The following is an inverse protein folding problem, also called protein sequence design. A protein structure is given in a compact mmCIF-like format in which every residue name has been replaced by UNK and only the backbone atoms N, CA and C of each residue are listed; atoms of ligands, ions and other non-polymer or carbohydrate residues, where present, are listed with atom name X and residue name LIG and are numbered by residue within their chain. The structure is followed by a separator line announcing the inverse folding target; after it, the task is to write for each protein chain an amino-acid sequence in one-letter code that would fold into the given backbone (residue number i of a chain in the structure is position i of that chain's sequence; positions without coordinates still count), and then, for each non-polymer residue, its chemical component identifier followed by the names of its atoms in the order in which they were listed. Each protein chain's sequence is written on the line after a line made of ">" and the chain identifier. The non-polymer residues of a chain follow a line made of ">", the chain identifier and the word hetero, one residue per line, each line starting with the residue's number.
data_IF_821289574405
#
_entry.id   IF_821289574405
#
_cell.length_a   1.000
_cell.length_b   1.000
_cell.length_c   1.000
_cell.angle_alpha   90.00
_cell.angle_beta   90.00
_cell.angle_gamma   90.00
#
_symmetry.space_group_name_H-M   'P 1'
#
loop_
_entity.id
_entity.type
_entity.pdbx_description
1 polymer ?
#
# COMPACT_ATOMS: atom_id res chain seq x y z
N UNK A 1 4.12 24.45 -36.77
CA UNK A 1 4.22 26.29 -36.02
C UNK A 1 3.03 25.19 -35.07
N UNK A 2 3.26 25.06 -33.35
CA UNK A 2 2.90 25.13 -32.45
C UNK A 2 1.94 23.62 -32.52
N UNK A 3 2.59 22.96 -31.72
CA UNK A 3 2.53 22.50 -30.40
C UNK A 3 1.39 21.83 -29.65
N UNK A 4 1.88 20.71 -28.93
CA UNK A 4 0.96 20.26 -28.06
C UNK A 4 -0.25 19.36 -27.99
N UNK A 5 -0.10 17.77 -28.14
CA UNK A 5 -0.47 16.52 -27.47
C UNK A 5 -1.16 16.71 -26.17
N UNK A 6 -2.20 16.93 -25.64
CA UNK A 6 -1.90 16.31 -24.25
C UNK A 6 -2.07 15.00 -24.17
N UNK A 7 -0.78 14.34 -24.03
CA UNK A 7 -0.56 13.73 -23.08
C UNK A 7 -0.45 13.68 -21.75
N UNK A 8 -1.99 13.67 -21.45
CA UNK A 8 -1.93 12.85 -19.73
C UNK A 8 -1.98 11.66 -19.28
N UNK A 9 -1.28 11.72 -18.20
CA UNK A 9 -0.40 10.35 -18.16
C UNK A 9 -1.31 9.74 -17.65
N UNK A 10 -1.65 8.47 -17.82
CA UNK A 10 -2.15 7.31 -17.50
C UNK A 10 -1.23 6.04 -15.87
N UNK A 11 -0.57 7.30 -15.84
CA UNK A 11 0.11 6.41 -14.89
C UNK A 11 -0.14 7.02 -13.19
N UNK A 12 -0.86 7.83 -13.22
CA UNK A 12 -1.83 8.51 -11.95
C UNK A 12 -2.92 7.72 -11.49
N UNK A 13 -2.75 6.08 -11.53
CA UNK A 13 -3.44 5.32 -11.21
C UNK A 13 -3.94 5.41 -9.77
N UNK A 14 -4.83 5.96 -9.10
CA UNK A 14 -5.83 6.14 -8.35
C UNK A 14 -5.66 4.67 -7.08
N UNK A 15 -5.00 4.69 -6.47
CA UNK A 15 -4.69 3.42 -5.28
C UNK A 15 -6.29 2.57 -5.66
N UNK A 16 -5.86 1.57 -5.29
CA UNK A 16 -6.48 0.17 -5.41
C UNK A 16 -7.37 0.42 -4.52
N UNK A 17 -8.79 -0.18 -4.43
CA UNK A 17 -9.77 0.24 -2.89
C UNK A 17 -8.63 -0.78 -2.11
N UNK A 18 -8.17 -2.49 -2.62
CA UNK A 18 -7.36 -2.84 -1.69
C UNK A 18 -6.03 -1.93 -1.04
N UNK A 19 -5.16 -1.01 -2.06
CA UNK A 19 -4.33 -0.60 -1.46
C UNK A 19 -4.57 0.39 -0.55
N UNK A 20 -5.63 1.23 -0.08
CA UNK A 20 -6.33 2.25 0.29
C UNK A 20 -6.86 1.78 1.76
N UNK A 21 -7.37 0.32 1.80
CA UNK A 21 -7.49 -0.62 3.12
C UNK A 21 -6.51 -1.40 3.47
N UNK A 22 -5.65 -1.26 3.12
CA UNK A 22 -3.96 -2.10 3.53
C UNK A 22 -3.05 -0.66 4.10
N UNK A 23 -3.32 0.33 3.63
CA UNK A 23 -2.58 1.63 4.08
C UNK A 23 -3.33 2.10 5.02
N UNK A 24 -4.89 2.14 5.29
CA UNK A 24 -5.53 2.55 6.20
C UNK A 24 -5.29 1.25 7.38
N UNK A 25 -5.09 0.77 7.56
CA UNK A 25 -5.19 -0.53 8.36
C UNK A 25 -3.50 -0.43 9.15
N UNK A 26 -2.71 -0.17 8.39
CA UNK A 26 -1.62 0.08 8.59
C UNK A 26 -1.05 0.95 9.66
N UNK A 27 -1.76 2.16 9.17
CA UNK A 27 -1.81 3.45 9.39
C UNK A 27 -2.32 3.45 10.78
N UNK A 28 -3.43 2.65 10.89
CA UNK A 28 -3.98 2.39 12.53
C UNK A 28 -3.42 1.64 13.51
N UNK A 29 -2.71 0.50 13.04
CA UNK A 29 -1.78 -0.05 13.70
C UNK A 29 -0.55 0.35 14.46
N UNK A 30 -0.26 1.50 13.45
CA UNK A 30 0.91 2.32 14.03
C UNK A 30 0.74 3.90 14.60
N UNK A 31 -0.59 4.20 14.65
CA UNK A 31 -1.33 5.23 15.46
C UNK A 31 -1.87 4.21 16.74
N UNK A 32 -2.55 3.02 17.10
CA UNK A 32 -3.61 3.24 18.21
C UNK A 32 -3.19 1.22 18.59
N UNK A 33 -1.98 0.69 17.71
CA UNK A 33 -1.56 -0.52 18.04
C UNK A 33 -2.65 -1.34 17.65
N UNK A 34 -2.58 -2.98 17.49
CA UNK A 34 -2.96 -3.98 17.10
C UNK A 34 -5.04 -3.64 17.46
N UNK A 35 -4.47 -3.45 18.58
CA UNK A 35 -5.90 -3.93 19.83
C UNK A 35 -7.17 -2.47 19.55
N UNK A 36 -6.81 -1.38 18.57
CA UNK A 36 -7.16 -0.35 18.33
C UNK A 36 -8.29 -0.48 16.57
N UNK A 37 -7.40 -1.65 16.38
CA UNK A 37 -8.28 -1.72 14.70
C UNK A 37 -9.49 -2.19 14.60
N UNK A 38 -10.38 -2.29 13.95
CA UNK A 38 -11.70 -2.29 13.40
C UNK A 38 -12.01 -2.18 12.16
N UNK A 39 -13.49 -3.23 12.13
CA UNK A 39 -13.59 -3.10 10.43
C UNK A 39 -14.47 -2.00 9.87
N UNK A 40 -14.82 -0.96 11.14
CA UNK A 40 -15.51 -0.02 10.33
C UNK A 40 -14.43 1.31 10.49
N UNK A 41 -13.59 1.30 11.78
CA UNK A 41 -12.33 2.47 11.74
C UNK A 41 -11.32 2.55 10.29
N UNK A 42 -11.45 0.89 9.57
CA UNK A 42 -10.24 0.85 8.73
C UNK A 42 -11.36 1.45 7.55
N UNK A 43 -12.78 1.14 7.42
CA UNK A 43 -13.95 1.45 6.15
C UNK A 43 -13.39 3.06 5.91
N UNK A 44 -13.67 3.74 7.40
CA UNK A 44 -13.74 4.66 7.31
C UNK A 44 -12.35 5.57 7.11
N UNK A 45 -11.13 5.15 7.24
CA UNK A 45 -10.12 5.67 7.29
C UNK A 45 -9.61 5.52 5.80
N UNK A 46 -9.82 4.22 5.15
CA UNK A 46 -9.50 3.92 3.69
C UNK A 46 -10.88 4.64 2.48
N UNK A 47 -11.50 5.04 3.26
CA UNK A 47 -12.74 5.96 2.10
C UNK A 47 -13.65 5.10 1.35
N UNK A 48 -13.91 3.71 2.23
CA UNK A 48 -14.58 3.26 1.49
C UNK A 48 -15.98 2.67 1.82
N UNK A 49 -16.94 2.18 1.42
CA UNK A 49 -18.44 1.87 2.20
C UNK A 49 -17.99 0.25 3.06
N UNK A 50 -18.26 0.34 4.03
CA UNK A 50 -18.62 -1.27 4.57
C UNK A 50 -18.63 -2.41 4.28
N UNK A 51 -19.47 -2.17 3.15
CA UNK A 51 -19.80 -3.38 2.07
C UNK A 51 -18.54 -4.12 1.60
N UNK A 52 -17.85 -2.51 1.07
CA UNK A 52 -17.32 -2.81 0.33
C UNK A 52 -15.63 -3.45 0.72
N UNK A 53 -15.64 -3.40 1.92
CA UNK A 53 -14.57 -3.73 2.97
C UNK A 53 -14.88 -5.30 2.90
N UNK A 54 -16.02 -5.65 3.71
CA UNK A 54 -16.51 -7.24 3.75
C UNK A 54 -16.53 -8.08 2.60
N UNK A 55 -16.43 -7.36 1.29
CA UNK A 55 -17.04 -7.92 0.01
C UNK A 55 -15.17 -7.96 0.03
N UNK A 56 -14.20 -7.97 0.47
CA UNK A 56 -12.74 -8.25 0.23
C UNK A 56 -12.22 -9.03 0.88
N UNK A 57 -12.53 -8.67 2.45
CA UNK A 57 -11.85 -9.02 4.17
C UNK A 57 -13.47 -9.34 4.92
N UNK A 58 -13.23 -10.97 5.19
CA UNK A 58 -14.67 -11.25 6.13
C UNK A 58 -14.29 -10.62 7.53
N UNK A 59 -13.23 -10.58 7.53
CA UNK A 59 -13.17 -10.11 9.42
C UNK A 59 -11.70 -9.40 9.73
N UNK A 60 -11.37 -8.85 10.66
CA UNK A 60 -10.07 -7.81 10.77
C UNK A 60 -9.15 -8.37 10.88
N UNK A 61 -8.92 -9.75 11.45
CA UNK A 61 -7.82 -10.63 11.30
C UNK A 61 -6.98 -10.47 9.86
N UNK A 62 -7.98 -11.01 8.89
CA UNK A 62 -7.88 -10.99 7.80
C UNK A 62 -7.21 -10.01 6.99
N UNK A 63 -7.63 -8.92 7.15
CA UNK A 63 -6.98 -7.73 6.69
C UNK A 63 -5.94 -7.40 7.70
N UNK A 64 -5.37 -7.60 8.76
CA UNK A 64 -4.18 -7.22 9.02
C UNK A 64 -3.39 -8.47 8.98
N UNK A 65 -3.70 -9.67 8.35
CA UNK A 65 -2.63 -10.27 8.09
C UNK A 65 -2.06 -9.98 6.68
N UNK A 66 -3.13 -9.53 5.85
CA UNK A 66 -2.60 -8.98 4.20
C UNK A 66 -2.06 -7.58 4.54
N UNK A 67 -2.31 -6.68 5.13
CA UNK A 67 -1.54 -5.62 5.62
C UNK A 67 -0.09 -5.82 5.83
N UNK A 68 0.13 -6.66 6.72
CA UNK A 68 1.76 -7.23 7.75
C UNK A 68 2.27 -7.78 6.28
N UNK A 69 1.55 -8.95 5.56
CA UNK A 69 2.30 -9.76 4.49
C UNK A 69 2.86 -9.09 3.45
N UNK A 70 1.90 -7.53 2.75
CA UNK A 70 2.49 -6.55 1.81
C UNK A 70 3.43 -5.44 2.23
N UNK A 71 3.41 -5.34 3.64
CA UNK A 71 4.16 -4.78 4.19
C UNK A 71 5.98 -4.87 4.28
N UNK A 72 5.63 -6.42 4.68
CA UNK A 72 6.92 -7.13 4.67
C UNK A 72 7.72 -7.65 3.45
N UNK A 73 6.93 -7.59 2.22
CA UNK A 73 6.99 -7.71 0.93
C UNK A 73 7.54 -6.16 0.47
N UNK A 74 6.88 -5.03 0.60
CA UNK A 74 7.81 -3.87 -0.10
C UNK A 74 9.14 -3.67 0.70
N UNK A 75 8.83 -3.97 2.26
CA UNK A 75 10.22 -3.77 2.67
C UNK A 75 11.19 -4.86 2.35
N UNK A 76 11.21 -5.91 1.89
CA UNK A 76 11.79 -7.14 1.55
C UNK A 76 13.04 -6.43 0.21
N UNK A 77 11.77 -5.68 -0.63
CA UNK A 77 11.91 -4.98 -2.01
C UNK A 77 12.95 -3.88 -2.08
N UNK A 78 12.35 -3.22 -0.77
CA UNK A 78 13.51 -1.99 -0.70
C UNK A 78 14.62 -2.57 -0.33
N UNK A 79 14.89 -3.41 0.70
CA UNK A 79 16.44 -3.86 0.58
C UNK A 79 17.13 -4.82 -0.12
N UNK A 80 16.65 -5.30 -0.85
CA UNK A 80 17.15 -6.07 -1.91
C UNK A 80 17.32 -5.28 -3.47
N UNK A 81 16.12 -3.85 -3.16
CA UNK A 81 17.12 -2.63 -4.43
C UNK A 81 18.13 -2.26 -3.67
N UNK A 82 18.13 -1.91 -2.45
CA UNK A 82 19.53 -1.08 -1.55
C UNK A 82 21.11 -1.73 -1.53
N UNK A 83 20.36 -3.43 -1.88
CA UNK A 83 21.87 -3.90 -1.81
C UNK A 83 21.99 -4.18 -3.62
N UNK A 84 21.28 -4.71 -4.20
CA UNK A 84 21.62 -4.20 -5.94
C UNK A 84 22.61 -2.94 -6.35
N UNK A 85 22.21 -1.80 -5.59
CA UNK A 85 22.36 -0.70 -5.86
C UNK A 85 24.05 -0.59 -5.63
N UNK A 86 24.51 -1.63 -4.12
CA UNK A 86 25.85 -1.65 -3.66
C UNK A 86 26.53 -2.68 -4.02
N UNK A 87 26.16 -3.53 -4.74
CA UNK A 87 26.83 -4.98 -5.81
C UNK A 87 26.71 -4.55 -7.24
N UNK A 88 26.61 -3.49 -7.42
CA UNK A 88 27.07 -2.84 -8.73
C UNK A 88 28.19 -2.32 -8.91
N UNK A 89 28.93 -2.99 -9.98
CA UNK A 89 30.27 -2.55 -10.07
C UNK A 89 31.13 -1.17 -10.56
N UNK A 90 30.44 -0.06 -10.14
CA UNK A 90 30.67 0.72 -10.22
C UNK A 90 32.27 1.06 -10.18
N UNK A 91 32.95 0.71 -9.63
CA UNK A 91 34.33 0.70 -9.69
C UNK A 91 35.57 -0.23 -10.09
N UNK A 92 35.13 0.07 -11.80
CA UNK A 92 36.44 -0.50 -12.68
C UNK A 92 36.93 0.76 -13.35
N UNK A 93 37.77 1.30 -12.43
CA UNK A 93 39.04 2.54 -12.90
C UNK A 93 39.85 1.54 -13.63
#
# INVERSE_FOLDING_TARGET
>A
MGDATPRAHSDDSTLSTVDRIIHATLALIGEHGFGGVTMSLVAEVAGVARQTLYNHYGDIDSIVAAAIDQHNRESLDLLNAALQVAESPADKI
#
